data_IF_646661083989
#
_entry.id   IF_646661083989
#
_cell.length_a   1.000
_cell.length_b   1.000
_cell.length_c   1.000
_cell.angle_alpha   90.00
_cell.angle_beta   90.00
_cell.angle_gamma   90.00
#
_symmetry.space_group_name_H-M   'P 1'
#
loop_
_entity.id
_entity.type
_entity.pdbx_description
1 polymer ?
#
# COMPACT_ATOMS: atom_id res chain seq x y z
N UNK A 1 10.53 47.22 -9.24
CA UNK A 1 11.29 45.95 -8.49
C UNK A 1 10.84 44.60 -8.73
N UNK A 2 10.57 44.53 -9.99
CA UNK A 2 10.29 42.46 -10.15
C UNK A 2 10.79 42.61 -11.44
N UNK A 3 12.31 43.22 -12.16
CA UNK A 3 13.25 42.75 -13.49
C UNK A 3 14.23 41.67 -12.65
N UNK A 4 14.80 41.52 -11.08
CA UNK A 4 16.36 40.88 -11.02
C UNK A 4 15.79 39.85 -10.92
N UNK A 5 14.58 39.50 -10.01
CA UNK A 5 14.44 37.61 -9.81
C UNK A 5 14.18 37.17 -10.85
N UNK A 6 13.58 37.49 -12.23
CA UNK A 6 13.53 36.94 -13.44
C UNK A 6 14.88 36.31 -13.80
N UNK A 7 15.54 37.22 -14.14
CA UNK A 7 17.41 36.50 -14.49
C UNK A 7 17.51 35.75 -13.81
N UNK A 8 17.72 35.58 -12.72
CA UNK A 8 18.58 34.50 -11.72
C UNK A 8 18.10 33.14 -12.20
N UNK A 9 16.69 32.93 -12.33
CA UNK A 9 15.75 32.08 -12.64
C UNK A 9 16.02 31.50 -14.28
N UNK A 10 16.66 32.02 -15.35
CA UNK A 10 16.65 31.66 -16.31
C UNK A 10 17.95 31.73 -16.68
N UNK A 11 19.53 31.76 -15.32
CA UNK A 11 20.60 30.98 -15.68
C UNK A 11 20.69 30.27 -14.81
N UNK A 12 19.88 29.53 -14.01
CA UNK A 12 19.85 28.64 -13.27
C UNK A 12 19.21 27.08 -13.99
N UNK A 13 18.27 28.00 -15.10
CA UNK A 13 17.79 26.62 -15.94
C UNK A 13 18.58 26.20 -17.36
N UNK A 14 19.74 27.53 -17.54
CA UNK A 14 20.76 26.98 -18.78
C UNK A 14 21.91 26.17 -17.44
N UNK A 15 22.35 26.28 -16.71
CA UNK A 15 22.96 25.25 -15.80
C UNK A 15 22.65 23.85 -15.63
N UNK A 16 21.17 23.20 -15.46
CA UNK A 16 20.99 22.33 -15.20
C UNK A 16 21.08 20.98 -15.78
N UNK A 17 21.67 19.83 -15.64
CA UNK A 17 22.07 19.19 -16.27
C UNK A 17 21.50 17.57 -15.99
N UNK A 18 20.51 18.08 -17.04
CA UNK A 18 19.11 17.05 -17.25
C UNK A 18 19.70 15.38 -17.15
N UNK A 19 20.61 15.07 -17.69
CA UNK A 19 21.02 13.38 -17.50
C UNK A 19 21.48 13.39 -16.75
N UNK A 20 22.37 13.78 -15.89
CA UNK A 20 22.85 12.81 -14.57
C UNK A 20 21.50 13.05 -13.49
N UNK A 21 20.79 13.58 -13.72
CA UNK A 21 19.28 13.50 -13.16
C UNK A 21 18.23 12.19 -13.86
N UNK A 22 18.17 12.09 -14.87
CA UNK A 22 17.76 10.76 -15.10
C UNK A 22 18.19 9.89 -14.92
N UNK A 23 19.60 10.05 -14.86
CA UNK A 23 20.77 8.70 -14.12
C UNK A 23 20.41 8.16 -12.86
N UNK A 24 19.96 9.28 -12.04
CA UNK A 24 19.62 9.11 -10.72
C UNK A 24 18.33 8.83 -10.09
N UNK A 25 17.38 9.18 -11.08
CA UNK A 25 16.05 8.51 -10.89
C UNK A 25 15.87 7.07 -11.42
N UNK A 26 16.77 6.48 -12.29
CA UNK A 26 16.67 4.85 -12.60
C UNK A 26 16.73 3.96 -11.56
N UNK A 27 17.84 4.71 -10.48
CA UNK A 27 17.63 3.95 -9.19
C UNK A 27 16.72 3.83 -7.85
N UNK A 28 15.33 4.75 -8.40
CA UNK A 28 14.71 4.36 -7.15
C UNK A 28 13.28 5.14 -8.10
N UNK A 29 12.78 4.17 -8.31
CA UNK A 29 10.96 4.35 -9.17
C UNK A 29 9.84 4.15 -7.75
N UNK A 30 9.70 5.55 -7.17
CA UNK A 30 8.60 5.52 -6.33
C UNK A 30 8.61 6.83 -5.31
N UNK A 31 9.79 7.61 -5.50
CA UNK A 31 9.74 8.64 -4.54
C UNK A 31 8.99 9.53 -4.71
N UNK A 32 7.91 10.35 -4.36
CA UNK A 32 7.51 11.56 -4.67
C UNK A 32 8.34 12.69 -4.73
N UNK A 33 7.89 13.78 -5.37
CA UNK A 33 8.55 14.88 -5.88
C UNK A 33 8.33 15.86 -5.06
N UNK A 34 8.89 17.20 -4.45
CA UNK A 34 9.00 18.38 -3.90
C UNK A 34 7.60 19.47 -4.79
N UNK A 35 6.85 19.77 -4.39
CA UNK A 35 5.62 20.97 -4.88
C UNK A 35 6.33 21.56 -6.35
N UNK A 36 7.62 22.04 -6.20
CA UNK A 36 8.19 22.62 -7.05
C UNK A 36 8.79 22.22 -8.08
N UNK A 37 8.51 20.56 -8.58
CA UNK A 37 8.99 19.65 -9.60
C UNK A 37 7.39 19.27 -9.89
N UNK A 38 6.41 19.62 -9.17
CA UNK A 38 5.39 18.57 -9.92
C UNK A 38 4.69 19.99 -10.85
N UNK A 39 4.91 21.16 -11.23
CA UNK A 39 4.73 22.37 -12.18
C UNK A 39 5.26 21.80 -12.89
N UNK A 40 5.94 21.77 -13.42
CA UNK A 40 6.39 20.74 -14.84
C UNK A 40 6.08 19.58 -15.83
N UNK A 41 5.43 19.04 -14.91
CA UNK A 41 4.91 17.37 -15.36
C UNK A 41 3.22 17.35 -15.19
N UNK A 42 2.84 18.88 -15.01
CA UNK A 42 1.25 18.12 -15.08
C UNK A 42 0.61 17.96 -16.70
N UNK A 43 1.32 17.71 -17.54
CA UNK A 43 1.01 17.10 -18.92
C UNK A 43 0.57 15.54 -18.64
N UNK A 44 0.84 14.60 -17.83
CA UNK A 44 0.85 13.67 -17.91
C UNK A 44 0.43 12.46 -16.44
N UNK A 45 -0.94 13.32 -15.77
CA UNK A 45 -1.83 12.75 -14.52
C UNK A 45 -2.21 11.23 -15.05
N UNK A 46 -1.84 9.75 -13.92
CA UNK A 46 -2.31 8.66 -14.26
C UNK A 46 -3.81 8.17 -13.45
N UNK A 47 -4.53 7.52 -14.10
CA UNK A 47 -5.36 7.08 -13.35
C UNK A 47 -5.63 5.34 -13.87
N UNK A 48 -4.90 4.61 -12.51
CA UNK A 48 -4.86 3.12 -12.66
C UNK A 48 -6.29 2.51 -12.74
N UNK A 49 -7.43 3.42 -11.98
CA UNK A 49 -9.13 3.16 -11.79
C UNK A 49 -9.63 3.91 -12.73
N UNK A 50 -9.44 4.49 -13.70
CA UNK A 50 -10.44 4.87 -14.70
C UNK A 50 -11.00 4.03 -15.41
N UNK A 51 -12.35 4.59 -15.16
CA UNK A 51 -13.69 3.88 -15.59
C UNK A 51 -14.47 2.62 -14.54
N UNK A 52 -13.64 2.94 -13.15
CA UNK A 52 -14.04 2.31 -12.08
C UNK A 52 -15.22 2.81 -11.29
N UNK A 53 -16.55 2.57 -11.55
CA UNK A 53 -17.15 3.23 -10.61
C UNK A 53 -17.06 3.31 -9.19
N UNK A 54 -16.30 2.37 -8.64
CA UNK A 54 -16.22 2.74 -7.17
C UNK A 54 -14.83 3.27 -7.02
N UNK A 55 -14.03 3.88 -7.37
CA UNK A 55 -12.85 4.85 -7.95
C UNK A 55 -13.17 6.44 -7.89
N UNK A 56 -12.22 7.14 -7.81
CA UNK A 56 -12.27 8.56 -7.68
C UNK A 56 -11.50 8.35 -9.37
N UNK A 57 -11.99 9.32 -10.08
CA UNK A 57 -11.92 10.06 -11.60
C UNK A 57 -11.07 10.87 -11.66
N UNK A 58 -10.35 11.18 -12.62
CA UNK A 58 -9.86 12.69 -13.21
C UNK A 58 -10.58 13.75 -13.75
N UNK A 59 -11.58 13.16 -13.62
CA UNK A 59 -12.86 13.87 -14.17
C UNK A 59 -13.86 14.38 -13.47
N UNK A 60 -14.04 14.16 -12.31
CA UNK A 60 -14.42 14.89 -10.98
C UNK A 60 -13.36 15.10 -10.03
N UNK A 61 -13.70 16.57 -8.98
CA UNK A 61 -12.84 17.10 -8.20
C UNK A 61 -13.04 15.42 -7.21
N UNK A 62 -11.75 15.73 -6.20
CA UNK A 62 -11.98 14.96 -4.94
C UNK A 62 -13.02 15.05 -3.94
N UNK A 63 -13.81 16.10 -3.71
CA UNK A 63 -14.82 16.73 -3.13
C UNK A 63 -16.36 15.92 -3.83
N UNK A 64 -16.32 16.10 -5.15
CA UNK A 64 -17.54 15.27 -5.75
C UNK A 64 -17.24 14.24 -5.28
N UNK A 65 -16.35 13.47 -6.01
CA UNK A 65 -16.11 11.76 -5.60
C UNK A 65 -16.74 11.51 -3.95
N UNK A 66 -15.88 12.18 -2.76
CA UNK A 66 -16.50 11.91 -1.17
C UNK A 66 -17.63 12.07 -1.44
N UNK A 67 -18.68 13.13 -2.06
CA UNK A 67 -20.00 13.16 -1.56
C UNK A 67 -20.69 12.21 -3.05
N UNK A 68 -20.05 11.68 -3.62
CA UNK A 68 -20.67 10.48 -4.36
C UNK A 68 -20.45 8.77 -3.88
N UNK A 69 -19.29 8.83 -3.30
CA UNK A 69 -19.00 7.79 -2.31
C UNK A 69 -18.59 7.67 -0.70
N UNK A 70 -19.19 8.35 -0.21
CA UNK A 70 -18.70 8.51 1.55
C UNK A 70 -18.87 7.09 2.14
N UNK A 71 -17.31 6.19 2.59
CA UNK A 71 -17.78 5.20 3.16
C UNK A 71 -18.73 4.74 4.16
N UNK A 72 -19.19 5.96 5.01
CA UNK A 72 -20.06 5.91 5.65
C UNK A 72 -21.94 5.20 5.52
N UNK A 73 -22.10 5.40 4.12
CA UNK A 73 -23.59 5.52 3.35
C UNK A 73 -23.17 4.39 2.55
N UNK A 74 -22.36 4.04 1.82
CA UNK A 74 -21.75 3.43 0.59
C UNK A 74 -22.08 1.58 0.91
N UNK A 75 -23.26 1.19 0.35
CA UNK A 75 -23.26 -0.47 0.24
C UNK A 75 -22.27 -1.10 0.03
N UNK A 76 -21.67 -2.15 0.42
CA UNK A 76 -20.51 -2.83 0.02
C UNK A 76 -21.24 -4.15 0.21
N UNK A 77 -21.23 -4.51 -1.24
CA UNK A 77 -21.61 -5.15 -2.30
C UNK A 77 -20.95 -5.64 -3.58
N UNK A 78 -21.05 -6.40 -4.38
CA UNK A 78 -20.37 -7.23 -5.88
C UNK A 78 -19.53 -6.09 -7.03
N UNK A 79 -20.46 -5.13 -6.78
CA UNK A 79 -20.20 -3.82 -7.77
C UNK A 79 -19.33 -2.62 -7.21
N UNK A 80 -19.49 -3.01 -5.84
CA UNK A 80 -18.60 -1.81 -5.07
C UNK A 80 -17.90 -2.55 -3.74
N UNK A 81 -17.16 -3.41 -3.96
CA UNK A 81 -16.63 -3.86 -2.72
C UNK A 81 -15.44 -3.33 -2.14
N UNK A 82 -14.85 -1.95 -2.46
CA UNK A 82 -13.68 -1.45 -2.01
C UNK A 82 -14.02 0.07 -2.84
N UNK A 83 -13.57 1.56 -2.13
CA UNK A 83 -13.86 2.32 -2.48
C UNK A 83 -12.51 2.68 -2.87
N UNK A 84 -11.53 3.16 -3.68
CA UNK A 84 -10.45 3.52 -4.00
C UNK A 84 -10.04 4.84 -4.29
N UNK A 85 -8.96 5.56 -4.22
CA UNK A 85 -8.11 6.62 -4.90
C UNK A 85 -6.74 6.37 -5.39
N UNK A 86 -6.32 6.79 -6.33
CA UNK A 86 -5.48 6.97 -6.87
C UNK A 86 -4.61 8.14 -6.69
N UNK A 87 -3.10 8.01 -6.08
CA UNK A 87 -1.62 8.81 -6.68
C UNK A 87 -1.84 9.39 -8.00
N UNK A 88 -2.24 10.74 -8.46
CA UNK A 88 -2.28 10.67 -10.23
C UNK A 88 -0.71 11.05 -10.67
N UNK A 89 0.21 11.44 -9.78
CA UNK A 89 1.96 11.36 -9.84
C UNK A 89 2.99 10.30 -10.10
N UNK A 90 2.03 8.94 -9.77
CA UNK A 90 3.52 7.95 -9.93
C UNK A 90 2.34 6.99 -10.69
N UNK A 91 3.04 6.70 -11.72
CA UNK A 91 2.08 5.86 -12.90
C UNK A 91 2.21 4.44 -12.29
N UNK A 92 1.03 3.25 -12.72
CA UNK A 92 0.85 2.47 -11.94
C UNK A 92 0.29 1.65 -13.07
N UNK A 93 0.30 0.35 -13.35
CA UNK A 93 -0.67 -0.78 -14.09
C UNK A 93 -1.87 -0.50 -13.95
N UNK A 94 -2.30 -0.06 -15.33
CA UNK A 94 -4.32 0.07 -15.06
C UNK A 94 -4.86 -1.21 -14.64
N UNK A 95 -5.58 -1.07 -13.40
CA UNK A 95 -6.37 -2.50 -13.05
C UNK A 95 -7.35 -2.02 -14.57
N UNK A 96 -7.46 -3.26 -15.02
CA UNK A 96 -9.12 -3.58 -16.03
C UNK A 96 -10.55 -3.78 -14.99
N UNK A 97 -11.23 -3.94 -15.73
CA UNK A 97 -12.60 -3.89 -14.52
C UNK A 97 -12.35 -5.64 -15.07
N UNK A 98 -12.40 -6.49 -13.67
CA UNK A 98 -11.81 -7.77 -14.15
C UNK A 98 -13.60 -8.40 -13.20
N UNK A 99 -14.58 -7.76 -13.91
CA UNK A 99 -16.09 -8.67 -14.24
C UNK A 99 -15.88 -10.05 -14.32
N UNK A 100 -14.81 -10.40 -15.27
CA UNK A 100 -15.00 -11.87 -15.93
C UNK A 100 -13.82 -12.84 -15.25
N UNK A 101 -12.96 -11.93 -14.33
CA UNK A 101 -12.11 -13.10 -13.66
C UNK A 101 -12.08 -12.54 -11.95
N UNK A 102 -12.93 -13.81 -11.43
CA UNK A 102 -13.09 -13.81 -9.47
C UNK A 102 -11.51 -14.07 -9.91
N UNK A 103 -10.52 -13.28 -9.77
CA UNK A 103 -9.71 -12.90 -8.78
C UNK A 103 -9.77 -12.36 -7.50
N UNK A 104 -9.01 -12.65 -5.98
CA UNK A 104 -9.45 -12.63 -4.74
C UNK A 104 -8.16 -11.35 -5.14
N UNK A 105 -7.23 -10.67 -6.23
CA UNK A 105 -6.27 -10.03 -6.03
C UNK A 105 -6.62 -8.58 -6.68
N UNK A 106 -8.57 -8.73 -7.02
CA UNK A 106 -8.81 -6.69 -7.31
C UNK A 106 -8.91 -6.18 -6.07
N UNK A 107 -8.69 -6.32 -5.06
CA UNK A 107 -9.21 -5.77 -3.64
C UNK A 107 -7.48 -4.96 -3.38
N UNK A 108 -6.64 -5.34 -4.08
CA UNK A 108 -5.24 -4.63 -3.59
C UNK A 108 -4.76 -3.06 -4.66
N UNK A 109 -3.79 -2.49 -4.09
CA UNK A 109 -2.89 -1.62 -5.28
C UNK A 109 -3.23 -2.12 -6.79
N UNK A 110 -2.77 -1.06 -7.25
CA UNK A 110 -2.89 -1.10 -8.78
C UNK A 110 -1.58 -1.75 -8.58
N UNK A 111 -0.68 -2.81 -9.54
CA UNK A 111 0.39 -3.47 -9.77
C UNK A 111 1.15 -2.65 -10.46
N UNK A 112 2.79 -2.73 -10.01
CA UNK A 112 4.00 -2.25 -11.26
C UNK A 112 4.05 -3.26 -12.30
N UNK A 113 4.19 -2.78 -13.22
CA UNK A 113 4.33 -3.12 -14.98
C UNK A 113 5.45 -3.92 -14.49
N UNK A 114 4.78 -5.49 -15.27
CA UNK A 114 5.85 -6.45 -15.30
C UNK A 114 5.81 -7.63 -13.80
N UNK A 115 5.00 -7.13 -12.86
CA UNK A 115 4.24 -7.39 -11.59
C UNK A 115 4.34 -8.89 -12.30
N UNK A 116 4.72 -10.08 -11.34
CA UNK A 116 3.96 -11.83 -11.81
C UNK A 116 3.21 -12.54 -10.39
N UNK A 117 2.10 -12.22 -9.99
CA UNK A 117 1.60 -12.30 -8.96
C UNK A 117 1.72 -14.01 -9.19
N UNK A 118 1.54 -14.53 -9.86
CA UNK A 118 0.87 -16.14 -10.48
C UNK A 118 2.13 -16.78 -9.66
N UNK A 119 4.00 -16.23 -10.75
CA UNK A 119 4.72 -17.06 -10.05
C UNK A 119 5.28 -16.99 -8.20
N UNK A 120 4.87 -15.76 -7.96
CA UNK A 120 4.95 -15.38 -6.32
C UNK A 120 4.09 -16.67 -5.63
N UNK A 121 2.13 -16.60 -6.15
CA UNK A 121 1.61 -18.08 -5.32
C UNK A 121 2.24 -19.29 -5.36
N UNK A 122 3.03 -19.75 -6.78
CA UNK A 122 3.66 -20.80 -6.77
C UNK A 122 4.65 -20.82 -5.79
N UNK A 123 5.74 -20.25 -5.79
CA UNK A 123 7.16 -20.30 -5.11
C UNK A 123 6.66 -20.31 -3.60
N UNK A 124 5.43 -19.24 -2.98
CA UNK A 124 5.31 -19.07 -1.95
C UNK A 124 4.44 -20.26 -1.13
N UNK A 125 3.21 -21.02 -2.22
CA UNK A 125 2.69 -22.18 -1.86
C UNK A 125 4.06 -23.26 -1.13
N UNK A 126 4.80 -23.32 -2.19
CA UNK A 126 5.84 -24.46 -2.36
C UNK A 126 6.76 -24.24 -0.43
N UNK A 127 7.23 -22.99 -0.65
CA UNK A 127 7.78 -22.24 0.38
C UNK A 127 6.87 -22.54 2.22
N UNK A 128 6.01 -22.14 1.82
CA UNK A 128 4.41 -22.69 3.07
C UNK A 128 4.32 -23.79 3.49
N UNK A 129 4.36 -24.85 2.35
CA UNK A 129 4.24 -26.44 1.98
C UNK A 129 5.57 -26.67 3.35
N UNK A 130 6.65 -26.58 2.84
CA UNK A 130 8.11 -26.61 3.55
C UNK A 130 8.01 -26.53 4.91
N UNK A 131 7.85 -25.51 5.24
CA UNK A 131 7.21 -24.94 6.39
C UNK A 131 6.73 -25.62 7.60
N UNK A 132 5.58 -25.49 7.02
CA UNK A 132 4.37 -26.85 7.33
C UNK A 132 4.88 -28.03 8.17
N UNK A 133 5.06 -28.45 6.82
CA UNK A 133 6.48 -29.90 6.97
C UNK A 133 7.50 -29.88 7.74
N UNK A 134 8.32 -29.11 7.63
CA UNK A 134 9.24 -28.55 9.23
C UNK A 134 8.50 -28.88 10.66
N UNK A 135 7.52 -27.66 10.66
CA UNK A 135 7.04 -27.73 11.81
C UNK A 135 6.36 -28.85 12.37
N UNK A 136 5.41 -29.71 11.77
CA UNK A 136 5.45 -31.19 11.79
C UNK A 136 6.20 -31.86 12.11
N UNK A 137 7.32 -32.39 12.12
CA UNK A 137 8.51 -33.00 12.19
C UNK A 137 9.13 -32.54 13.62
N UNK A 138 9.25 -31.20 13.78
CA UNK A 138 9.96 -30.59 15.22
C UNK A 138 9.18 -30.65 15.75
N UNK A 139 7.78 -30.92 15.87
CA UNK A 139 7.21 -31.59 17.11
C UNK A 139 7.08 -32.80 17.33
N UNK A 140 6.94 -33.62 16.43
CA UNK A 140 7.11 -35.05 16.70
C UNK A 140 8.91 -35.45 17.38
N UNK A 141 9.77 -34.46 16.99
CA UNK A 141 11.07 -34.76 17.54
C UNK A 141 11.41 -34.95 18.95
N UNK A 142 12.03 -35.59 19.62
CA UNK A 142 12.17 -35.70 20.93
C UNK A 142 13.58 -34.65 21.24
N UNK A 143 13.07 -33.56 21.41
CA UNK A 143 13.41 -31.79 21.58
C UNK A 143 12.86 -31.43 22.91
N UNK A 144 13.42 -30.71 23.81
CA UNK A 144 12.88 -29.82 24.71
C UNK A 144 11.93 -28.71 23.98
N UNK A 145 10.43 -28.03 24.82
CA UNK A 145 10.03 -27.14 24.28
C UNK A 145 10.46 -26.27 24.27
N UNK A 146 11.20 -25.19 24.76
CA UNK A 146 12.21 -24.33 24.12
C UNK A 146 12.80 -24.36 23.00
N UNK A 147 13.78 -25.69 22.90
CA UNK A 147 14.36 -26.30 21.40
C UNK A 147 13.34 -26.11 20.38
N UNK A 148 12.42 -26.47 20.16
CA UNK A 148 11.56 -26.58 19.42
C UNK A 148 11.23 -25.25 18.93
N UNK A 149 10.65 -24.39 20.14
CA UNK A 149 10.15 -22.93 19.88
C UNK A 149 10.95 -21.99 18.93
N UNK A 150 12.52 -22.40 19.30
CA UNK A 150 13.20 -21.47 18.78
C UNK A 150 13.55 -21.77 17.64
N UNK A 151 13.46 -23.18 17.12
CA UNK A 151 13.79 -23.89 16.14
C UNK A 151 12.95 -23.83 14.87
N UNK A 152 11.09 -23.24 15.45
CA UNK A 152 9.85 -22.56 14.71
C UNK A 152 10.08 -21.12 14.29
N UNK A 153 10.73 -20.44 15.29
CA UNK A 153 10.99 -18.88 15.15
C UNK A 153 12.06 -18.55 14.07
N UNK A 154 12.89 -19.68 13.94
CA UNK A 154 14.26 -19.66 13.06
C UNK A 154 13.77 -19.63 12.10
N UNK A 155 12.84 -20.57 11.49
CA UNK A 155 12.19 -21.24 10.26
C UNK A 155 11.13 -20.50 9.86
N UNK A 156 10.33 -19.81 10.60
CA UNK A 156 9.57 -19.20 10.17
C UNK A 156 9.92 -17.79 10.08
N UNK A 157 10.99 -16.88 10.23
CA UNK A 157 11.51 -16.02 9.89
C UNK A 157 12.57 -16.42 8.52
N UNK A 158 12.72 -17.63 8.22
CA UNK A 158 13.69 -17.83 7.25
C UNK A 158 12.67 -17.63 6.08
N UNK A 159 11.37 -18.24 6.42
CA UNK A 159 10.25 -18.55 4.99
C UNK A 159 9.50 -17.13 4.81
N UNK A 160 9.67 -16.40 5.59
CA UNK A 160 9.39 -15.04 5.80
C UNK A 160 10.60 -13.86 4.96
N UNK A 161 11.57 -14.38 5.21
CA UNK A 161 12.70 -13.93 4.05
C UNK A 161 12.30 -13.79 2.86
N UNK A 162 12.14 -15.06 2.61
CA UNK A 162 12.51 -16.41 1.34
C UNK A 162 11.14 -15.59 0.34
N UNK A 163 9.88 -15.44 0.91
CA UNK A 163 8.52 -14.68 0.30
C UNK A 163 8.81 -13.33 -0.14
N UNK A 164 9.42 -12.59 0.93
CA UNK A 164 9.20 -11.10 0.52
C UNK A 164 10.68 -10.95 -0.65
N UNK A 165 11.73 -11.85 -0.48
CA UNK A 165 12.81 -11.95 -1.15
C UNK A 165 11.64 -12.40 -2.87
N UNK A 166 11.27 -13.42 -3.15
CA UNK A 166 10.29 -13.55 -4.04
C UNK A 166 9.30 -12.63 -4.21
N UNK A 167 8.82 -11.79 -3.69
CA UNK A 167 7.87 -11.24 -4.08
C UNK A 167 8.44 -9.67 -4.40
N UNK A 168 9.72 -9.35 -4.65
CA UNK A 168 10.53 -8.54 -4.75
C UNK A 168 11.00 -8.51 -6.24
N UNK A 169 11.44 -9.98 -6.26
CA UNK A 169 11.69 -10.46 -7.47
C UNK A 169 11.25 -10.32 -8.63
N UNK A 170 9.48 -10.64 -8.30
CA UNK A 170 8.30 -11.01 -9.25
C UNK A 170 8.09 -9.28 -9.62
N UNK A 171 8.52 -8.41 -8.43
CA UNK A 171 7.74 -6.69 -8.74
C UNK A 171 6.57 -7.07 -7.99
N UNK A 172 5.80 -7.96 -7.16
CA UNK A 172 4.86 -7.68 -5.94
C UNK A 172 5.29 -6.84 -5.15
N UNK A 173 5.28 -5.34 -4.89
CA UNK A 173 6.36 -5.05 -4.08
C UNK A 173 5.84 -3.95 -3.57
N UNK A 174 4.35 -3.66 -3.59
CA UNK A 174 2.93 -2.63 -2.87
C UNK A 174 3.07 -3.23 -1.67
N UNK A 175 2.74 -2.58 -0.42
CA UNK A 175 2.37 -2.96 0.72
C UNK A 175 1.41 -1.39 1.16
N UNK A 176 0.70 -1.84 2.31
CA UNK A 176 0.08 -1.14 2.99
C UNK A 176 0.25 -0.50 4.95
N UNK A 177 -0.03 0.67 4.88
CA UNK A 177 -0.59 0.85 6.29
C UNK A 177 -1.99 0.64 6.64
N UNK A 178 -2.58 -0.40 7.35
CA UNK A 178 -3.68 -0.32 7.97
C UNK A 178 -4.05 0.17 8.87
N UNK A 179 -5.21 1.20 8.64
CA UNK A 179 -5.67 2.21 9.49
C UNK A 179 -7.46 1.42 9.76
N UNK A 180 -8.01 1.22 10.90
CA UNK A 180 -9.12 0.60 11.40
C UNK A 180 -9.78 2.28 11.51
N UNK A 181 -11.05 2.09 11.22
CA UNK A 181 -11.83 3.65 11.48
C UNK A 181 -13.13 3.06 12.20
N UNK A 182 -13.63 3.75 12.86
CA UNK A 182 -14.70 3.91 13.99
C UNK A 182 -15.96 4.36 13.03
N UNK A 183 -17.03 3.45 12.17
CA UNK A 183 -18.35 3.84 11.71
C UNK A 183 -18.12 5.52 11.58
N UNK A 184 -18.35 6.45 12.99
CA UNK A 184 -18.35 7.66 12.91
C UNK A 184 -17.45 9.03 12.59
N UNK A 185 -16.21 7.92 12.52
CA UNK A 185 -15.10 8.86 11.70
C UNK A 185 -14.94 8.35 10.63
N UNK A 186 -15.22 7.26 9.86
CA UNK A 186 -14.89 6.66 8.77
C UNK A 186 -14.96 8.05 7.33
N UNK A 187 -15.71 9.01 6.90
CA UNK A 187 -15.75 9.62 6.38
C UNK A 187 -14.87 11.09 6.67
N UNK A 188 -14.69 11.24 7.68
CA UNK A 188 -13.54 12.45 8.15
C UNK A 188 -12.17 12.06 8.14
N UNK A 189 -11.96 10.72 8.10
CA UNK A 189 -10.52 9.97 8.17
C UNK A 189 -10.40 9.67 6.51
N UNK A 190 -11.26 9.45 5.84
CA UNK A 190 -11.19 9.32 4.63
C UNK A 190 -11.24 10.33 3.59
N UNK A 191 -11.58 11.39 4.01
CA UNK A 191 -11.50 12.80 3.30
C UNK A 191 -10.43 13.24 3.40
N UNK A 192 -9.58 13.39 4.85
CA UNK A 192 -8.18 13.70 5.09
C UNK A 192 -7.41 12.80 4.04
N UNK A 193 -7.52 11.16 3.60
CA UNK A 193 -6.36 10.24 3.53
C UNK A 193 -6.18 10.54 1.83
N UNK A 194 -8.11 10.83 1.17
CA UNK A 194 -8.20 10.83 -0.26
C UNK A 194 -7.76 12.17 -0.37
N UNK A 195 -7.96 12.96 0.22
CA UNK A 195 -6.96 14.53 -0.48
C UNK A 195 -6.01 14.26 -0.69
N UNK A 196 -4.88 14.25 0.64
CA UNK A 196 -3.30 13.44 1.01
C UNK A 196 -3.28 12.70 -0.23
N UNK A 197 -3.91 12.05 -0.73
CA UNK A 197 -3.42 10.83 -1.45
C UNK A 197 -3.02 11.89 -3.08
N UNK A 198 -3.96 12.38 -3.60
CA UNK A 198 -4.26 13.17 -4.25
C UNK A 198 -3.46 14.32 -4.85
N UNK A 199 -3.03 14.67 -3.85
CA UNK A 199 -2.10 15.65 -4.03
C UNK A 199 -0.96 15.43 -3.69
N UNK A 200 -0.04 14.13 -3.81
CA UNK A 200 1.16 13.39 -3.28
C UNK A 200 1.69 13.20 -1.91
N UNK A 201 0.87 13.61 -1.00
CA UNK A 201 1.55 13.60 -0.22
C UNK A 201 1.69 12.60 0.42
N UNK A 202 0.80 10.89 0.43
CA UNK A 202 0.93 10.07 0.81
C UNK A 202 1.68 8.63 -0.32
N UNK A 203 1.28 7.91 -0.26
CA UNK A 203 1.89 6.69 -1.09
C UNK A 203 1.03 6.54 -2.57
N UNK A 204 0.74 5.71 -3.20
CA UNK A 204 0.46 5.48 -4.28
C UNK A 204 -1.21 5.39 -5.22
N UNK A 205 -1.73 4.78 -3.58
CA UNK A 205 -3.20 5.04 -3.69
C UNK A 205 -3.75 4.79 -2.06
N UNK A 206 -4.95 4.93 -2.02
CA UNK A 206 -5.92 4.49 -0.80
C UNK A 206 -7.17 4.00 -0.97
N UNK A 207 -7.46 2.46 -0.54
CA UNK A 207 -8.46 1.95 0.03
C UNK A 207 -9.34 2.29 1.39
N UNK A 208 -10.92 1.94 1.35
CA UNK A 208 -11.52 2.01 2.14
C UNK A 208 -12.84 1.24 1.81
N UNK A 209 -13.23 0.82 3.25
CA UNK A 209 -14.42 -0.50 2.94
C UNK A 209 -15.68 0.44 3.29
N UNK A 210 -15.84 -0.28 2.40
CA UNK A 210 -17.66 0.58 2.52
C UNK A 210 -18.48 0.23 3.55
N UNK A 211 -19.78 0.52 4.17
CA UNK A 211 -20.89 -0.01 4.80
C UNK A 211 -20.63 -1.57 4.57
N UNK A 212 -20.44 -2.77 5.35
CA UNK A 212 -21.31 -3.80 5.22
C UNK A 212 -22.61 -3.78 6.03
N UNK A 213 -23.65 -4.62 5.41
CA UNK A 213 -24.82 -4.71 5.90
C UNK A 213 -25.01 -6.24 6.44
N UNK A 214 -23.77 -7.00 6.96
CA UNK A 214 -23.78 -8.46 7.21
C UNK A 214 -22.63 -8.34 8.74
N UNK A 215 -22.24 -7.34 8.64
CA UNK A 215 -21.18 -7.26 9.86
C UNK A 215 -21.59 -6.53 10.59
N UNK A 216 -21.07 -6.76 12.07
CA UNK A 216 -21.55 -5.84 12.83
C UNK A 216 -21.42 -4.18 12.67
N UNK A 217 -22.71 -3.06 12.91
CA UNK A 217 -22.53 -2.05 12.49
C UNK A 217 -21.65 -1.08 13.46
N UNK A 218 -21.17 -1.78 14.71
CA UNK A 218 -19.95 -1.03 15.07
C UNK A 218 -18.72 -0.75 14.89
N UNK A 219 -18.72 -2.19 13.97
CA UNK A 219 -17.11 -3.06 13.85
C UNK A 219 -16.39 -1.45 12.98
N UNK A 220 -14.96 -1.64 13.34
CA UNK A 220 -14.23 -0.67 12.46
C UNK A 220 -14.39 -1.20 11.10
N UNK A 221 -14.05 -0.18 10.28
CA UNK A 221 -14.10 -0.29 9.24
C UNK A 221 -12.28 -0.29 8.52
N UNK A 222 -12.00 -0.73 7.80
CA UNK A 222 -10.34 -1.06 7.33
C UNK A 222 -10.33 -0.06 5.78
N UNK A 223 -9.28 0.89 6.53
CA UNK A 223 -9.17 2.00 5.47
C UNK A 223 -7.33 1.80 4.70
N UNK A 224 -6.93 1.45 4.08
CA UNK A 224 -5.43 1.47 3.67
C UNK A 224 -4.82 2.39 2.97
N UNK A 225 -3.68 2.79 3.49
CA UNK A 225 -2.72 4.16 2.82
C UNK A 225 -1.82 3.08 2.12
N UNK A 226 -1.25 2.53 0.81
CA UNK A 226 -0.47 2.34 0.09
C UNK A 226 0.82 2.88 -0.27
N UNK A 227 2.17 2.13 -0.40
CA UNK A 227 3.33 2.61 -0.89
C UNK A 227 3.69 1.66 -1.77
N UNK A 228 4.60 1.95 -2.39
CA UNK A 228 4.98 1.51 -3.87
C UNK A 228 5.80 -0.13 -3.60
N UNK A 229 6.80 0.27 -2.73
CA UNK A 229 7.81 -0.69 -2.26
C UNK A 229 7.85 -1.22 -1.04
N UNK A 230 7.60 -2.32 -0.22
CA UNK A 230 7.60 -2.34 0.93
C UNK A 230 9.13 -2.86 1.57
N UNK A 231 10.07 -2.70 0.91
CA UNK A 231 11.53 -2.91 0.93
C UNK A 231 12.32 -1.45 1.06
N UNK A 232 11.65 -0.61 0.80
CA UNK A 232 11.92 0.56 0.60
C UNK A 232 11.12 1.25 2.04
N UNK A 233 12.19 0.93 3.06
CA UNK A 233 11.99 1.83 4.26
C UNK A 233 11.90 3.40 4.40
N UNK A 234 12.69 3.88 3.42
CA UNK A 234 12.52 5.54 3.74
C UNK A 234 10.89 5.93 3.35
N UNK A 235 10.33 5.09 1.94
CA UNK A 235 8.97 5.94 1.55
C UNK A 235 8.15 5.54 2.43
N UNK A 236 8.11 3.66 3.21
CA UNK A 236 7.00 3.82 4.44
C UNK A 236 7.45 4.61 5.21
N UNK A 237 8.25 5.12 5.54
CA UNK A 237 8.55 5.73 6.66
C UNK A 237 8.15 6.88 6.83
N UNK A 238 8.15 8.03 5.34
CA UNK A 238 7.60 9.15 5.10
C UNK A 238 6.10 8.93 5.14
N UNK A 239 5.63 7.86 4.37
CA UNK A 239 4.27 7.72 4.48
C UNK A 239 3.57 7.67 5.89
N UNK A 240 4.32 6.62 6.91
CA UNK A 240 3.76 7.04 8.08
C UNK A 240 4.07 8.33 8.96
N UNK A 241 5.01 9.09 8.60
CA UNK A 241 5.25 10.44 9.46
C UNK A 241 4.17 11.24 9.09
N UNK A 242 3.60 11.03 7.20
CA UNK A 242 2.51 11.75 6.94
C UNK A 242 1.34 11.44 7.68
N UNK A 243 1.19 10.55 8.03
CA UNK A 243 -0.08 9.79 8.63
C UNK A 243 -0.11 10.14 10.08
N UNK A 244 0.99 10.82 10.62
CA UNK A 244 0.98 11.18 12.05
C UNK A 244 1.00 13.04 12.11
N UNK A 245 1.35 13.52 10.96
CA UNK A 245 1.31 14.60 11.17
C UNK A 245 -0.30 15.22 11.11
N UNK A 246 -1.26 14.75 9.92
CA UNK A 246 -2.32 14.04 9.93
C UNK A 246 -3.03 13.74 11.29
N UNK A 247 -2.58 13.56 12.26
CA UNK A 247 -3.19 12.80 13.88
C UNK A 247 -4.13 11.56 13.33
N UNK A 248 -3.46 10.64 11.94
CA UNK A 248 -4.31 9.74 12.06
C UNK A 248 -3.63 8.49 12.45
N UNK A 249 -2.30 8.16 13.26
CA UNK A 249 -1.82 6.91 14.27
C UNK A 249 -2.54 7.26 15.74
N UNK A 250 -1.27 8.46 16.35
CA UNK A 250 -1.33 8.74 17.76
C UNK A 250 -2.97 9.15 18.36
N UNK A 251 -3.08 9.64 17.65
CA UNK A 251 -4.62 10.11 18.46
C UNK A 251 -5.88 9.08 18.45
N UNK A 252 -5.52 8.01 17.93
CA UNK A 252 -6.55 6.85 17.78
C UNK A 252 -6.51 5.86 18.75
N UNK A 253 -5.12 6.00 19.55
CA UNK A 253 -4.69 5.31 21.06
C UNK A 253 -4.62 3.47 20.18
N UNK A 254 -4.40 3.76 19.32
CA UNK A 254 -3.39 1.98 18.88
C UNK A 254 -2.45 1.97 17.53
N UNK A 255 -1.60 1.51 17.41
CA UNK A 255 -0.68 1.16 16.50
C UNK A 255 -1.48 0.70 15.34
N UNK A 256 -1.18 1.20 14.44
CA UNK A 256 -1.14 0.68 13.16
C UNK A 256 0.15 -0.08 12.41
N UNK A 257 -0.54 -1.44 11.69
CA UNK A 257 0.38 -2.24 11.11
C UNK A 257 0.29 -1.99 9.32
N UNK A 258 1.89 -2.14 9.15
CA UNK A 258 2.29 -2.43 7.32
C UNK A 258 2.20 -3.90 6.92
N UNK A 259 1.42 -4.03 6.50
CA UNK A 259 1.44 -5.12 5.35
C UNK A 259 1.43 -5.01 3.95
N UNK A 260 2.64 -6.19 3.46
CA UNK A 260 2.80 -6.24 1.94
C UNK A 260 1.56 -7.36 0.94
N UNK A 261 1.50 -6.80 0.15
CA UNK A 261 0.49 -7.32 -0.99
C UNK A 261 0.50 -9.05 -0.80
N UNK A 262 1.81 -9.40 -1.18
CA UNK A 262 1.99 -10.68 -1.27
C UNK A 262 1.76 -11.15 -0.08
N UNK A 263 1.57 -10.69 1.12
CA UNK A 263 1.00 -11.40 2.01
C UNK A 263 -0.65 -11.49 2.10
N UNK A 264 -1.04 -11.04 0.92
CA UNK A 264 -2.58 -10.95 1.41
C UNK A 264 -2.64 -11.74 -0.02
N UNK A 265 -2.31 -11.78 -1.38
CA UNK A 265 -1.90 -12.81 -2.35
C UNK A 265 -2.24 -14.28 -2.20
N UNK A 266 -0.94 -14.67 -0.87
CA UNK A 266 -1.22 -16.09 -0.28
C UNK A 266 -1.69 -16.43 0.90
N UNK A 267 -2.08 -15.47 1.09
CA UNK A 267 -3.56 -15.87 2.23
C UNK A 267 -2.23 -16.00 3.21
N UNK A 268 -1.53 -15.19 3.82
CA UNK A 268 -1.27 -14.66 5.22
C UNK A 268 -2.21 -13.55 6.20
N UNK A 269 -2.85 -13.83 6.77
CA UNK A 269 -3.55 -13.23 7.73
C UNK A 269 -3.45 -13.47 9.19
N UNK A 270 -4.27 -12.65 10.42
CA UNK A 270 -4.02 -12.84 11.52
C UNK A 270 -4.66 -14.20 11.40
N UNK A 271 -3.56 -14.89 12.37
CA UNK A 271 -4.22 -16.59 13.07
C UNK A 271 -3.57 -17.89 11.88
N UNK A 272 -3.29 -17.42 10.85
CA UNK A 272 -2.60 -18.44 9.46
C UNK A 272 -2.38 -19.23 10.32
N UNK A 273 -2.05 -20.74 10.10
CA UNK A 273 -1.63 -22.22 10.23
C UNK A 273 -0.10 -21.98 10.48
N UNK A 274 0.71 -20.92 9.39
CA UNK A 274 1.71 -20.90 9.97
C UNK A 274 2.66 -19.99 10.91
N UNK A 275 1.59 -19.09 11.37
CA UNK A 275 2.46 -18.85 12.62
C UNK A 275 2.87 -17.45 12.40
N UNK A 276 2.99 -16.95 10.97
CA UNK A 276 3.88 -15.98 10.30
C UNK A 276 3.14 -14.57 10.48
N UNK A 277 3.31 -13.67 11.07
CA UNK A 277 3.33 -12.32 11.70
C UNK A 277 2.27 -11.80 10.48
N UNK A 278 1.37 -11.39 10.01
CA UNK A 278 0.87 -10.60 8.80
C UNK A 278 1.46 -9.62 8.53
N UNK A 279 1.84 -9.07 9.31
CA UNK A 279 2.84 -7.12 9.18
C UNK A 279 3.81 -7.37 9.45
N UNK A 280 4.75 -6.85 8.51
CA UNK A 280 6.40 -6.81 8.51
C UNK A 280 7.05 -5.16 9.25
N UNK A 281 5.81 -4.32 9.48
CA UNK A 281 6.32 -3.29 10.05
C UNK A 281 4.98 -3.03 10.73
N UNK A 282 5.17 -1.93 12.13
CA UNK A 282 4.31 -1.41 13.45
C UNK A 282 4.84 -0.10 13.24
N UNK A 283 3.27 0.94 13.45
CA UNK A 283 3.72 2.39 14.02
C UNK A 283 4.69 2.83 15.09
N UNK A 284 5.07 1.41 15.90
CA UNK A 284 5.66 1.53 17.08
C UNK A 284 6.77 1.24 16.78
N UNK A 285 7.41 0.85 15.42
CA UNK A 285 9.04 0.81 15.10
C UNK A 285 9.71 1.87 14.81
N UNK A 286 10.86 2.10 15.57
CA UNK A 286 12.25 2.76 15.57
C UNK A 286 12.83 2.48 14.33
N UNK A 287 12.05 3.36 13.30
CA UNK A 287 12.60 3.26 11.54
C UNK A 287 14.31 4.12 11.91
N UNK A 288 15.66 3.33 11.58
CA UNK A 288 16.31 4.13 11.74
C UNK A 288 17.03 4.63 10.42
#
# INVERSE_FOLDING_TARGET
>A
MDSDVDSDFYERIDSFDVENYFQARASHPGRPLPRATLTKNLTQLHNPYAGIDYAWQLTETVESFLQRLPPETTPQNHKTPWIFICNPFIPRAAKVDSSNTRRKDDAEAPEEDGSNVQMLLIGAEERLHLLRSFIEKTEEAKKTKAAKEKAFAKEKSRATSDILNLAAMQKVRAGKWMLFCSPREVNEVWEIVAKSTADNELGIAAKVAPRSETEDPRKDRLLCVYTADFSNKADVRRVLQKLRELKLVEARGRPIYYKPDAYTYIGISSGNPWGIRASIYSSLDSFS
#
